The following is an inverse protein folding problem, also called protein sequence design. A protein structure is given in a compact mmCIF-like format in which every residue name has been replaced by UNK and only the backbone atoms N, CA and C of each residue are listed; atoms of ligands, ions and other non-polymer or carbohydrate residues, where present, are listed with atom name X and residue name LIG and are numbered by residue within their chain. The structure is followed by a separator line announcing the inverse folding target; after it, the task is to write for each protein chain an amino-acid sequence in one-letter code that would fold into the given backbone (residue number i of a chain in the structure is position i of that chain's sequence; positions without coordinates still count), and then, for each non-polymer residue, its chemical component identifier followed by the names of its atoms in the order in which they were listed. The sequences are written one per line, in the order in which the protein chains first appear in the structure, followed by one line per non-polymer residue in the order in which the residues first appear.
data_IF_637643769552
#
_entry.id   IF_637643769552
#
_cell.length_a   1.000
_cell.length_b   1.000
_cell.length_c   1.000
_cell.angle_alpha   90.00
_cell.angle_beta   90.00
_cell.angle_gamma   90.00
#
_symmetry.space_group_name_H-M   'P 1'
#
loop_
_entity.id
_entity.type
_entity.pdbx_description
1 polymer ?
#
# COMPACT_ATOMS: atom_id res chain seq x y z
N UNK A 1 -27.86 -35.92 41.49
CA UNK A 1 -26.22 -35.07 41.65
C UNK A 1 -25.62 -35.40 40.12
N UNK A 2 -25.33 -34.30 39.12
CA UNK A 2 -24.20 -33.44 39.35
C UNK A 2 -23.29 -33.78 38.92
N UNK A 3 -22.70 -33.67 37.11
CA UNK A 3 -21.91 -32.94 37.18
C UNK A 3 -21.99 -32.10 35.93
N UNK A 4 -22.22 -30.95 35.48
CA UNK A 4 -22.04 -29.84 34.50
C UNK A 4 -20.22 -29.59 34.31
N UNK A 5 -20.02 -29.80 33.22
CA UNK A 5 -18.75 -29.74 32.76
C UNK A 5 -18.40 -28.04 33.40
N UNK A 6 -18.14 -27.40 33.62
CA UNK A 6 -17.61 -26.25 33.52
C UNK A 6 -16.60 -26.00 32.52
N UNK A 7 -16.60 -25.52 31.28
CA UNK A 7 -15.91 -25.30 30.61
C UNK A 7 -14.91 -23.99 30.76
N UNK A 8 -13.92 -24.02 31.77
CA UNK A 8 -12.70 -23.16 32.02
C UNK A 8 -12.21 -22.73 30.50
N UNK A 9 -12.75 -21.32 30.30
CA UNK A 9 -12.52 -20.03 29.72
C UNK A 9 -10.67 -19.74 30.25
N UNK A 10 -9.90 -20.30 28.99
CA UNK A 10 -8.12 -19.93 29.68
C UNK A 10 -8.31 -18.59 29.19
N UNK A 11 -8.07 -17.57 30.32
CA UNK A 11 -7.79 -16.39 30.20
C UNK A 11 -6.57 -16.36 29.90
N UNK A 12 -6.66 -15.97 28.03
CA UNK A 12 -5.20 -15.64 27.60
C UNK A 12 -4.98 -14.19 28.31
N UNK A 13 -3.82 -14.44 29.17
CA UNK A 13 -3.39 -13.11 29.97
C UNK A 13 -2.98 -11.77 28.79
N UNK A 14 -3.83 -11.16 28.44
CA UNK A 14 -4.03 -9.31 27.78
C UNK A 14 -2.87 -8.99 28.20
N UNK A 15 -1.88 -8.99 27.60
CA UNK A 15 -0.68 -7.49 27.38
C UNK A 15 -1.94 -6.52 26.84
N UNK A 16 -2.34 -6.29 27.82
CA UNK A 16 -3.44 -5.33 27.05
C UNK A 16 -4.22 -4.19 28.12
N UNK A 17 -3.04 -3.09 27.01
CA UNK A 17 -3.77 -1.92 27.14
C UNK A 17 -5.26 -1.72 27.12
N UNK A 18 -6.21 -2.06 28.21
CA UNK A 18 -7.70 -1.11 27.91
C UNK A 18 -7.76 0.20 27.67
N UNK A 19 -8.21 -0.02 26.47
CA UNK A 19 -8.76 1.46 25.90
C UNK A 19 -10.32 2.17 26.07
N UNK A 20 -10.90 0.75 26.68
CA UNK A 20 -12.37 0.98 26.35
C UNK A 20 -12.95 1.83 27.48
N UNK A 21 -11.97 2.10 28.64
CA UNK A 21 -12.19 3.51 29.38
C UNK A 21 -11.93 4.62 28.85
N UNK A 22 -11.53 4.86 27.96
CA UNK A 22 -10.79 6.20 27.25
C UNK A 22 -11.69 6.27 25.83
N UNK A 23 -11.98 5.63 25.01
CA UNK A 23 -12.52 5.32 24.02
C UNK A 23 -13.98 4.92 23.82
N UNK A 24 -15.00 5.39 23.17
CA UNK A 24 -16.32 4.40 23.06
C UNK A 24 -15.89 3.17 22.04
N UNK A 25 -16.47 1.80 22.23
CA UNK A 25 -15.92 0.72 21.07
C UNK A 25 -16.40 0.84 19.84
N UNK A 26 -17.35 1.31 19.36
CA UNK A 26 -17.74 1.99 17.89
C UNK A 26 -16.76 2.80 17.38
N UNK A 27 -15.95 3.95 18.25
CA UNK A 27 -14.76 4.66 17.62
C UNK A 27 -13.91 4.31 17.43
N UNK A 28 -13.45 3.20 18.43
CA UNK A 28 -11.89 3.10 18.46
C UNK A 28 -11.47 2.54 17.06
N UNK A 29 -12.30 1.66 16.50
CA UNK A 29 -11.44 1.60 14.91
C UNK A 29 -10.98 2.44 13.76
N UNK A 30 -12.30 4.02 13.97
CA UNK A 30 -12.20 5.06 13.12
C UNK A 30 -10.80 5.75 14.07
N UNK A 31 -10.55 5.49 15.41
CA UNK A 31 -9.53 6.49 15.86
C UNK A 31 -8.28 5.68 15.10
N UNK A 32 -7.70 4.41 15.43
CA UNK A 32 -6.68 3.86 15.81
C UNK A 32 -6.32 4.08 13.98
N UNK A 33 -7.31 3.92 12.69
CA UNK A 33 -7.04 3.93 11.41
C UNK A 33 -6.37 5.17 11.37
N UNK A 34 -6.99 6.67 11.97
CA UNK A 34 -7.08 7.36 11.59
C UNK A 34 -5.36 7.95 12.39
N UNK A 35 -4.98 7.24 13.39
CA UNK A 35 -3.74 7.25 14.26
C UNK A 35 -2.37 6.82 12.87
N UNK A 36 -2.90 5.71 12.24
CA UNK A 36 -1.89 4.74 11.02
C UNK A 36 -1.92 6.02 10.22
N UNK A 37 -2.86 6.46 9.81
CA UNK A 37 -3.26 7.15 8.62
C UNK A 37 -2.42 8.39 8.92
N UNK A 38 -2.53 9.41 9.62
CA UNK A 38 -1.92 10.68 10.23
C UNK A 38 0.01 9.72 10.60
N UNK A 39 0.14 9.01 11.21
CA UNK A 39 1.48 8.60 11.51
C UNK A 39 2.05 8.75 9.97
N UNK A 40 1.50 8.27 9.26
CA UNK A 40 2.11 7.48 7.32
C UNK A 40 2.34 9.29 7.01
N UNK A 41 1.43 9.97 6.55
CA UNK A 41 1.55 11.43 6.24
C UNK A 41 2.79 12.10 7.10
N UNK A 42 2.60 11.91 8.55
CA UNK A 42 4.51 12.39 9.06
C UNK A 42 4.99 12.12 8.72
N UNK A 43 5.48 10.63 8.54
CA UNK A 43 6.56 9.92 7.85
C UNK A 43 6.43 10.75 6.47
N UNK A 44 5.96 11.07 5.55
CA UNK A 44 5.95 11.17 4.26
C UNK A 44 5.89 12.23 3.94
N UNK A 45 5.91 13.37 4.88
CA UNK A 45 5.45 14.74 5.18
C UNK A 45 6.43 15.09 3.85
N UNK A 46 7.98 15.45 3.55
CA UNK A 46 8.98 15.97 3.32
C UNK A 46 8.73 15.80 1.39
N UNK A 47 7.80 14.56 1.21
CA UNK A 47 7.09 13.78 -0.12
C UNK A 47 5.91 14.46 -0.39
N UNK A 48 5.36 14.80 0.59
CA UNK A 48 3.68 15.11 0.07
C UNK A 48 3.75 16.81 0.24
N UNK A 49 4.65 17.36 1.18
CA UNK A 49 4.64 18.98 1.17
C UNK A 49 5.98 19.13 0.58
N UNK A 50 6.95 18.82 0.79
CA UNK A 50 8.41 19.46 0.73
C UNK A 50 9.11 19.27 -0.69
N UNK A 51 7.97 19.08 -1.75
CA UNK A 51 8.28 18.41 -3.06
C UNK A 51 9.93 17.74 -3.00
N UNK A 52 10.05 16.78 -2.53
CA UNK A 52 11.35 15.65 -1.91
C UNK A 52 9.99 14.53 -2.61
N UNK A 53 11.44 13.74 -3.43
CA UNK A 53 11.77 12.60 -4.47
C UNK A 53 12.01 11.36 -3.46
N UNK A 54 11.88 10.29 -3.59
CA UNK A 54 12.21 8.93 -3.26
C UNK A 54 13.67 8.96 -4.22
N UNK A 55 15.13 9.16 -3.56
CA UNK A 55 16.37 9.15 -4.25
C UNK A 55 16.73 7.27 -4.37
N UNK A 56 15.49 6.55 -4.25
CA UNK A 56 16.03 5.10 -4.36
C UNK A 56 16.24 4.91 -5.89
N UNK A 57 17.85 4.08 -6.08
CA UNK A 57 17.65 3.42 -7.66
C UNK A 57 16.68 2.95 -8.68
N UNK A 58 15.86 2.01 -7.61
CA UNK A 58 14.63 1.16 -8.18
C UNK A 58 13.60 1.85 -8.73
N UNK A 59 13.48 3.20 -7.38
CA UNK A 59 12.22 4.48 -8.48
C UNK A 59 12.97 4.92 -9.48
N UNK A 60 14.28 5.72 -9.43
CA UNK A 60 14.94 5.94 -10.77
C UNK A 60 14.80 4.79 -12.03
N UNK A 61 14.48 3.36 -11.48
CA UNK A 61 14.72 2.80 -12.87
C UNK A 61 13.05 2.79 -12.98
N UNK A 62 11.99 3.30 -12.74
CA UNK A 62 10.80 3.23 -13.27
C UNK A 62 10.87 5.18 -14.32
N UNK A 63 11.77 5.92 -14.12
CA UNK A 63 12.17 6.60 -15.42
C UNK A 63 12.21 5.81 -16.59
N UNK A 64 13.30 4.83 -17.13
CA UNK A 64 13.79 4.12 -18.08
C UNK A 64 12.16 3.33 -18.50
N UNK A 65 11.24 2.92 -17.67
CA UNK A 65 10.57 2.44 -18.22
C UNK A 65 9.43 3.36 -18.88
N UNK A 66 8.73 4.93 -19.03
CA UNK A 66 8.56 5.74 -19.30
C UNK A 66 8.87 5.75 -20.96
N UNK A 67 10.13 5.95 -21.03
CA UNK A 67 10.61 6.53 -22.04
C UNK A 67 10.13 5.07 -23.01
N UNK A 68 10.04 3.69 -22.54
CA UNK A 68 9.97 2.83 -23.11
C UNK A 68 8.11 3.28 -23.43
N UNK A 69 7.82 3.09 -22.93
CA UNK A 69 5.78 3.46 -22.65
C UNK A 69 5.28 4.46 -23.48
N UNK A 70 5.91 5.55 -23.20
CA UNK A 70 5.56 6.64 -24.48
C UNK A 70 5.61 6.88 -25.57
N UNK A 71 6.90 5.51 -26.06
CA UNK A 71 6.84 5.64 -27.72
C UNK A 71 5.37 5.00 -28.51
N UNK A 72 5.04 5.29 -29.63
CA UNK A 72 4.32 4.45 -30.37
C UNK A 72 4.83 3.95 -31.31
N UNK A 73 4.63 2.60 -31.48
CA UNK A 73 5.36 1.86 -32.05
C UNK A 73 4.11 0.78 -32.61
N UNK A 74 4.36 0.15 -33.46
CA UNK A 74 3.58 -1.04 -34.03
C UNK A 74 3.97 -1.96 -33.31
N UNK A 75 2.33 -2.96 -32.73
CA UNK A 75 2.62 -4.36 -31.74
C UNK A 75 3.74 -4.62 -30.66
N UNK A 76 3.79 -5.25 -29.96
CA UNK A 76 4.80 -5.78 -28.56
C UNK A 76 6.42 -5.43 -29.26
N UNK A 77 6.67 -4.81 -28.40
CA UNK A 77 7.98 -4.17 -28.59
C UNK A 77 8.61 -5.69 -27.16
N UNK A 78 9.42 -6.59 -28.04
CA UNK A 78 9.76 -7.90 -27.45
C UNK A 78 11.52 -7.42 -26.50
N UNK A 79 12.14 -6.30 -26.42
CA UNK A 79 13.40 -5.45 -26.06
C UNK A 79 12.99 -4.34 -25.77
N UNK A 80 13.48 -3.97 -24.26
CA UNK A 80 14.06 -2.53 -23.53
C UNK A 80 14.89 -2.37 -23.38
N UNK A 81 15.75 -1.72 -24.18
CA UNK A 81 17.14 -1.71 -24.13
C UNK A 81 17.31 -0.41 -23.04
N UNK A 82 16.32 0.03 -21.77
CA UNK A 82 16.71 0.85 -21.26
C UNK A 82 17.30 0.66 -19.82
N UNK A 83 16.61 -0.81 -19.70
CA UNK A 83 16.85 -1.78 -18.74
C UNK A 83 18.19 -2.31 -18.38
N UNK A 84 18.80 -2.37 -17.32
CA UNK A 84 20.10 -3.44 -17.47
C UNK A 84 20.86 -3.85 -19.11
N UNK A 85 20.80 -2.63 -19.69
CA UNK A 85 21.72 -2.67 -21.29
C UNK A 85 20.95 -3.35 -21.85
N UNK A 86 19.61 -4.04 -21.73
CA UNK A 86 18.62 -4.86 -22.70
C UNK A 86 18.22 -5.71 -21.45
N UNK A 87 16.64 -5.76 -21.55
CA UNK A 87 15.82 -6.68 -21.18
C UNK A 87 14.50 -7.08 -21.83
N UNK A 88 14.30 -8.57 -21.52
CA UNK A 88 12.98 -8.94 -22.47
C UNK A 88 11.79 -7.88 -22.31
N UNK A 89 11.15 -7.04 -22.94
CA UNK A 89 10.00 -6.38 -22.39
C UNK A 89 8.89 -6.73 -21.99
N UNK A 90 8.60 -8.49 -22.56
CA UNK A 90 7.46 -9.29 -22.02
C UNK A 90 7.61 -8.85 -20.48
N UNK A 91 8.31 -8.94 -19.70
CA UNK A 91 8.39 -8.72 -18.10
C UNK A 91 8.18 -7.31 -17.68
N UNK A 92 8.27 -6.38 -18.53
CA UNK A 92 8.50 -4.75 -18.38
C UNK A 92 7.21 -4.19 -19.04
N UNK A 93 6.45 -4.87 -19.99
CA UNK A 93 5.69 -4.02 -20.50
C UNK A 93 4.83 -4.58 -21.41
N UNK A 94 4.35 -5.14 -20.27
CA UNK A 94 2.78 -5.95 -20.61
C UNK A 94 1.64 -4.97 -21.05
N UNK A 95 0.33 -5.17 -22.03
CA UNK A 95 -0.45 -4.06 -21.82
C UNK A 95 -1.23 -4.11 -20.91
N UNK A 96 -1.91 -3.60 -20.11
CA UNK A 96 -3.43 -3.69 -19.33
C UNK A 96 -4.02 -5.18 -19.70
N UNK A 97 -3.79 -6.06 -18.72
CA UNK A 97 -4.35 -7.42 -18.59
C UNK A 97 -5.78 -6.90 -18.28
N UNK A 98 -6.50 -7.02 -18.68
CA UNK A 98 -8.28 -7.06 -18.23
C UNK A 98 -8.63 -7.76 -17.50
N UNK A 99 -8.11 -9.34 -17.03
CA UNK A 99 -8.38 -9.77 -16.18
C UNK A 99 -7.37 -9.27 -14.57
N UNK A 100 -7.02 -8.45 -14.67
CA UNK A 100 -5.85 -7.87 -13.09
C UNK A 100 -6.57 -6.34 -13.01
N UNK A 101 -7.85 -7.09 -12.54
CA UNK A 101 -8.71 -5.78 -11.29
C UNK A 101 -7.81 -5.20 -10.20
N UNK A 102 -6.66 -5.97 -9.82
CA UNK A 102 -6.17 -5.58 -8.64
C UNK A 102 -5.13 -4.27 -9.08
N UNK A 103 -4.58 -4.46 -10.34
CA UNK A 103 -3.70 -3.63 -11.18
C UNK A 103 -4.36 -2.60 -11.88
N UNK A 104 -6.07 -3.11 -12.22
CA UNK A 104 -6.55 -1.65 -12.39
C UNK A 104 -7.22 -0.39 -11.62
N UNK A 105 -7.40 -1.32 -10.22
CA UNK A 105 -7.63 -0.38 -9.39
C UNK A 105 -6.56 0.10 -8.38
N UNK A 106 -5.68 -0.36 -8.36
CA UNK A 106 -4.39 0.24 -7.74
C UNK A 106 -4.15 1.35 -8.60
N UNK A 107 -4.05 1.44 -10.19
CA UNK A 107 -3.28 2.34 -11.01
C UNK A 107 -4.46 3.58 -11.04
N UNK A 108 -5.65 3.53 -10.57
CA UNK A 108 -6.72 4.73 -10.56
C UNK A 108 -6.25 5.16 -9.35
N UNK A 109 -6.02 4.72 -7.97
CA UNK A 109 -5.86 4.84 -7.06
C UNK A 109 -4.99 5.60 -7.00
N UNK A 110 -3.95 5.44 -7.79
CA UNK A 110 -2.35 5.57 -7.90
C UNK A 110 -2.52 7.50 -8.68
N UNK A 111 -3.27 7.50 -9.63
CA UNK A 111 -3.44 8.46 -10.40
C UNK A 111 -3.99 9.65 -9.67
N UNK A 112 -5.51 9.41 -8.88
CA UNK A 112 -6.11 10.13 -8.00
C UNK A 112 -4.81 10.93 -6.45
N UNK A 113 -3.90 9.91 -6.27
CA UNK A 113 -2.96 10.47 -5.55
C UNK A 113 -1.58 11.21 -6.18
N UNK A 114 -1.48 10.92 -7.49
CA UNK A 114 -0.53 11.97 -8.08
C UNK A 114 -0.81 13.18 -8.47
N UNK A 115 -2.68 13.30 -9.00
CA UNK A 115 -3.45 14.66 -8.92
C UNK A 115 -3.27 15.60 -8.07
N UNK A 116 -2.66 15.28 -6.87
CA UNK A 116 -2.54 16.20 -5.85
C UNK A 116 -0.96 16.49 -6.07
N UNK A 117 -0.12 15.50 -5.79
CA UNK A 117 1.15 16.30 -5.40
C UNK A 117 2.17 16.21 -6.77
N UNK A 118 1.43 16.11 -8.18
CA UNK A 118 2.57 15.83 -9.16
C UNK A 118 3.92 15.03 -9.37
N UNK A 119 3.73 14.52 -8.28
CA UNK A 119 4.90 13.11 -7.77
C UNK A 119 4.84 11.76 -7.55
N UNK A 120 5.27 10.97 -8.80
CA UNK A 120 4.95 9.49 -8.68
C UNK A 120 5.47 8.85 -7.62
N UNK A 121 6.04 9.59 -6.82
CA UNK A 121 6.99 9.06 -5.35
C UNK A 121 5.62 8.89 -4.59
N UNK A 122 4.52 9.62 -4.94
CA UNK A 122 3.32 9.07 -3.71
C UNK A 122 2.51 8.05 -3.77
N UNK A 123 2.88 7.28 -5.02
CA UNK A 123 1.94 6.09 -5.30
C UNK A 123 2.79 4.72 -4.28
N UNK A 124 3.70 4.96 -3.35
CA UNK A 124 4.19 4.65 -1.94
C UNK A 124 3.71 4.90 -1.03
N UNK A 125 3.09 5.98 -0.66
CA UNK A 125 2.43 6.53 0.74
C UNK A 125 0.74 5.69 -0.01
N UNK A 126 0.22 5.78 -1.01
CA UNK A 126 -0.94 4.59 -1.26
C UNK A 126 -0.47 3.24 -0.72
N UNK A 127 0.43 2.75 -0.75
CA UNK A 127 1.40 1.04 -0.50
C UNK A 127 1.42 1.00 0.77
N UNK A 128 1.39 1.86 1.76
CA UNK A 128 1.50 2.28 2.95
C UNK A 128 0.51 2.16 3.47
N UNK A 129 -0.89 3.08 3.18
CA UNK A 129 -1.45 3.16 3.20
C UNK A 129 -2.29 1.43 3.56
N UNK A 130 -2.20 0.88 2.30
CA UNK A 130 -3.47 -0.24 2.39
C UNK A 130 -2.20 -1.43 3.33
N UNK A 131 -1.10 -1.03 3.25
CA UNK A 131 -0.64 -2.26 4.17
C UNK A 131 -0.89 -1.69 5.88
N UNK A 132 -0.88 -0.22 5.90
CA UNK A 132 -1.05 -0.22 7.66
C UNK A 132 -2.54 -0.56 7.29
N UNK A 133 -3.58 -0.03 6.95
CA UNK A 133 -4.80 -0.83 6.92
C UNK A 133 -5.28 -2.48 7.27
N UNK A 134 -4.69 -3.22 6.28
CA UNK A 134 -4.98 -4.42 6.33
C UNK A 134 -4.19 -5.06 7.34
N UNK A 135 -2.83 -4.49 7.84
CA UNK A 135 -2.68 -5.29 8.84
C UNK A 135 -3.33 -4.73 9.99
N UNK A 136 -4.30 -3.55 10.34
CA UNK A 136 -4.38 -3.56 11.42
C UNK A 136 -5.63 -4.44 11.43
N UNK A 137 -6.42 -5.01 10.43
CA UNK A 137 -7.47 -5.47 10.17
C UNK A 137 -7.20 -7.10 10.57
N UNK A 138 -6.02 -7.44 9.86
CA UNK A 138 -5.48 -8.91 10.52
C UNK A 138 -4.76 -8.67 11.34
N UNK A 139 -4.68 -7.95 12.33
CA UNK A 139 -4.21 -7.89 13.24
C UNK A 139 -5.42 -7.94 14.59
N UNK A 140 -6.24 -7.31 14.44
CA UNK A 140 -7.70 -7.31 15.12
C UNK A 140 -8.41 -8.85 15.19
N UNK A 141 -8.62 -9.56 14.23
CA UNK A 141 -9.33 -10.77 13.73
C UNK A 141 -8.29 -11.94 14.55
N UNK A 142 -7.00 -11.56 14.67
CA UNK A 142 -5.94 -12.60 15.25
C UNK A 142 -5.65 -12.65 16.68
N UNK A 143 -5.98 -11.29 17.28
CA UNK A 143 -5.45 -10.83 18.57
C UNK A 143 -6.29 -11.17 19.58
#
# INVERSE_FOLDING_TARGET
MTKQQKKQTRKSSEIGFSFDKIIPEKYQTLFFLSVIFVLIIIFFSPVVFGGKTIASADFLQGKSLREYATKERDGLSLWNPHIFCGMPAVVTALSPRWFDLTSAIYSILSLAFYSVTSDYSITYLLSFIILGFSAYFLMREFG
#
